data_IF_414742094988
#
_entry.id   IF_414742094988
#
_cell.length_a   1.000
_cell.length_b   1.000
_cell.length_c   1.000
_cell.angle_alpha   90.00
_cell.angle_beta   90.00
_cell.angle_gamma   90.00
#
_symmetry.space_group_name_H-M   'P 1'
#
loop_
_entity.id
_entity.type
_entity.pdbx_description
1 polymer ?
#
# COMPACT_ATOMS: atom_id res chain seq x y z
N UNK A 1 17.08 15.04 23.82
CA UNK A 1 16.38 14.87 22.41
C UNK A 1 14.99 15.52 22.82
N UNK A 2 14.79 15.91 24.13
CA UNK A 2 13.64 17.00 24.21
C UNK A 2 13.50 18.35 24.18
N UNK A 3 14.94 19.09 24.44
CA UNK A 3 15.34 20.35 23.90
C UNK A 3 15.08 20.76 22.37
N UNK A 4 15.41 19.62 21.74
CA UNK A 4 14.61 19.90 20.28
C UNK A 4 13.71 20.16 19.59
N UNK A 5 13.02 19.00 20.73
CA UNK A 5 11.46 18.80 20.18
C UNK A 5 10.64 19.87 20.90
N UNK A 6 10.71 20.47 21.90
CA UNK A 6 10.43 21.49 22.51
C UNK A 6 10.52 22.84 21.47
N UNK A 7 12.09 22.67 21.11
CA UNK A 7 12.12 23.80 20.15
C UNK A 7 11.29 24.20 19.00
N UNK A 8 11.36 22.74 17.97
CA UNK A 8 10.35 22.34 17.35
C UNK A 8 8.78 23.19 17.41
N UNK A 9 8.37 22.18 18.47
CA UNK A 9 7.18 22.81 18.93
C UNK A 9 6.40 24.36 19.34
N UNK A 10 7.60 24.89 20.10
CA UNK A 10 7.67 26.74 20.21
C UNK A 10 8.06 27.40 19.08
N UNK A 11 8.91 27.31 18.11
CA UNK A 11 9.10 28.15 16.73
C UNK A 11 8.90 27.63 15.56
N UNK A 12 8.61 25.94 15.40
CA UNK A 12 7.73 25.71 13.89
C UNK A 12 6.35 25.96 13.95
N UNK A 13 6.25 24.77 14.86
CA UNK A 13 4.72 24.27 14.77
C UNK A 13 3.90 25.11 16.31
N UNK A 14 4.51 25.78 16.22
CA UNK A 14 3.44 27.08 17.65
C UNK A 14 2.97 26.08 18.08
N UNK A 15 3.32 25.16 18.69
CA UNK A 15 2.32 24.28 19.88
C UNK A 15 2.45 24.89 21.24
N UNK A 16 3.51 25.18 21.32
CA UNK A 16 3.40 25.78 23.14
C UNK A 16 3.98 27.13 23.08
N UNK A 17 3.60 27.83 23.90
CA UNK A 17 4.26 28.64 24.15
C UNK A 17 5.77 28.90 24.99
N UNK A 18 6.44 30.13 25.13
CA UNK A 18 7.33 30.57 25.70
C UNK A 18 7.73 29.86 27.15
N UNK A 19 6.59 29.73 27.75
CA UNK A 19 6.37 29.00 29.20
C UNK A 19 6.40 27.28 29.23
N UNK A 20 6.44 26.92 27.70
CA UNK A 20 6.00 25.13 27.79
C UNK A 20 4.50 24.98 27.69
N UNK A 21 3.66 26.08 27.65
CA UNK A 21 2.20 25.62 27.86
C UNK A 21 1.99 25.41 26.94
N UNK A 22 0.98 24.22 26.72
CA UNK A 22 -0.18 24.30 25.13
C UNK A 22 -0.81 25.32 24.97
N UNK A 23 -0.66 25.50 23.78
CA UNK A 23 -1.79 26.86 23.11
C UNK A 23 -2.79 26.29 22.92
N UNK A 24 -3.82 26.71 23.33
CA UNK A 24 -5.26 26.39 22.80
C UNK A 24 -5.51 26.87 21.51
N UNK A 25 -5.09 27.51 20.78
CA UNK A 25 -5.44 27.83 19.59
C UNK A 25 -4.81 27.34 18.45
N UNK A 26 -5.04 26.64 17.09
CA UNK A 26 -4.00 26.00 16.01
C UNK A 26 -3.65 26.98 15.42
N UNK A 27 -2.94 26.76 14.66
CA UNK A 27 -2.34 27.62 13.27
C UNK A 27 -3.17 27.82 12.60
N UNK A 28 -3.55 29.20 12.45
CA UNK A 28 -4.29 29.62 10.92
C UNK A 28 -4.14 28.87 9.85
N UNK A 29 -4.63 28.87 8.33
CA UNK A 29 -4.88 28.20 7.26
C UNK A 29 -4.02 29.00 6.74
N UNK A 30 -3.51 30.23 7.05
CA UNK A 30 -2.51 31.36 6.28
C UNK A 30 -0.98 30.85 6.58
N UNK A 31 -1.37 30.52 7.91
CA UNK A 31 0.31 30.23 8.60
C UNK A 31 0.08 29.03 8.47
N UNK A 32 0.03 27.73 8.02
CA UNK A 32 -0.18 26.46 7.81
C UNK A 32 0.63 26.91 6.05
N UNK A 33 0.19 27.22 5.42
CA UNK A 33 0.50 27.89 3.96
C UNK A 33 2.02 28.14 4.20
N UNK A 34 2.24 29.11 4.72
CA UNK A 34 3.57 29.60 4.91
C UNK A 34 4.36 28.92 5.28
N UNK A 35 3.90 28.41 6.71
CA UNK A 35 5.04 27.03 7.33
C UNK A 35 5.40 25.87 5.99
N UNK A 36 4.68 25.70 5.13
CA UNK A 36 4.04 24.54 4.31
C UNK A 36 5.77 25.12 3.22
N UNK A 37 5.38 26.28 2.89
CA UNK A 37 5.88 27.01 1.44
C UNK A 37 7.57 27.22 2.21
N UNK A 38 7.74 27.31 3.76
CA UNK A 38 8.91 27.45 4.25
C UNK A 38 9.61 26.22 4.70
N UNK A 39 8.80 25.12 4.72
CA UNK A 39 9.79 23.92 4.93
C UNK A 39 9.94 23.33 3.41
N UNK A 40 9.38 23.20 1.96
CA UNK A 40 9.34 23.28 1.03
C UNK A 40 10.55 23.52 0.60
N UNK A 41 10.95 24.80 0.46
CA UNK A 41 11.78 25.81 0.27
C UNK A 41 13.53 25.13 0.73
N UNK A 42 13.11 24.91 2.66
CA UNK A 42 14.05 24.14 2.96
C UNK A 42 14.32 22.94 2.28
N UNK A 43 13.63 21.99 2.61
CA UNK A 43 13.94 20.56 1.73
C UNK A 43 14.78 20.86 0.83
N UNK A 44 14.14 21.24 0.12
CA UNK A 44 14.81 21.76 -1.11
C UNK A 44 16.14 21.73 -1.14
N UNK A 45 16.65 22.33 -0.43
CA UNK A 45 17.96 23.46 0.06
C UNK A 45 18.57 22.57 0.32
N UNK A 46 18.41 21.36 1.34
CA UNK A 46 19.16 20.39 1.55
C UNK A 46 19.65 19.35 0.82
N UNK A 47 21.07 19.61 0.47
CA UNK A 47 22.11 18.47 -0.38
C UNK A 47 22.08 17.10 0.32
N UNK A 48 22.24 16.99 1.68
CA UNK A 48 22.96 15.98 2.41
C UNK A 48 21.72 15.03 2.46
N UNK A 49 21.36 14.18 2.36
CA UNK A 49 19.98 13.06 2.38
C UNK A 49 19.88 12.46 3.61
N UNK A 50 20.82 12.11 4.07
CA UNK A 50 20.96 12.23 5.95
C UNK A 50 20.73 12.87 6.69
N UNK A 51 21.11 14.24 6.25
CA UNK A 51 20.38 15.29 7.29
C UNK A 51 18.99 15.95 7.11
N UNK A 52 18.74 16.19 5.77
CA UNK A 52 17.47 16.21 5.52
C UNK A 52 16.69 15.08 5.69
N UNK A 53 16.54 13.41 5.88
CA UNK A 53 15.70 12.55 6.72
C UNK A 53 15.95 12.95 8.14
N UNK A 54 17.26 13.32 8.88
CA UNK A 54 16.99 13.21 10.25
C UNK A 54 15.97 14.39 10.46
N UNK A 55 16.09 15.69 9.74
CA UNK A 55 15.00 16.87 10.36
C UNK A 55 13.87 16.33 9.98
N UNK A 56 13.66 15.50 9.35
CA UNK A 56 12.40 15.09 8.34
C UNK A 56 11.60 14.09 9.37
N UNK A 57 12.49 13.42 10.05
CA UNK A 57 12.07 12.46 10.82
C UNK A 57 11.58 12.84 11.82
N UNK A 58 12.59 13.69 12.58
CA UNK A 58 12.66 14.60 13.59
C UNK A 58 11.08 15.66 14.12
N UNK A 59 10.62 16.06 12.87
CA UNK A 59 9.64 17.29 12.67
C UNK A 59 8.43 16.25 12.93
N UNK A 60 8.29 14.91 11.68
CA UNK A 60 7.20 14.53 11.99
C UNK A 60 6.71 12.87 12.45
N UNK A 61 7.73 12.32 13.30
CA UNK A 61 7.97 11.06 13.50
C UNK A 61 7.36 11.01 14.75
N UNK A 62 7.71 9.60 15.98
CA UNK A 62 7.00 9.42 17.10
C UNK A 62 6.08 10.09 17.56
N UNK A 63 5.82 10.76 19.03
CA UNK A 63 5.03 11.36 19.44
C UNK A 63 3.92 11.98 19.18
N UNK A 64 4.60 13.11 18.03
CA UNK A 64 4.20 14.37 17.35
C UNK A 64 3.59 14.10 15.75
N UNK A 65 3.80 12.68 15.30
CA UNK A 65 3.31 12.66 13.70
C UNK A 65 1.86 12.75 13.56
N UNK A 66 1.17 12.31 15.05
CA UNK A 66 -0.35 12.49 15.04
C UNK A 66 -0.62 13.68 14.63
N UNK A 67 -0.55 14.76 15.63
CA UNK A 67 -0.51 15.71 15.52
C UNK A 67 -0.26 17.01 14.25
N UNK A 68 1.09 16.81 13.62
CA UNK A 68 1.60 17.36 12.64
C UNK A 68 1.39 16.59 10.91
N UNK A 69 0.52 15.27 11.14
CA UNK A 69 -0.13 14.82 10.25
C UNK A 69 -0.56 15.49 9.22
N UNK A 70 -1.49 16.60 9.38
CA UNK A 70 -2.10 17.44 8.87
C UNK A 70 -1.21 18.86 8.02
N UNK A 71 0.24 19.05 8.58
CA UNK A 71 0.95 19.77 7.94
C UNK A 71 2.27 18.65 6.73
N UNK A 72 1.97 18.07 7.20
CA UNK A 72 3.19 16.42 6.44
C UNK A 72 2.01 16.26 5.24
N UNK A 73 0.99 16.09 5.53
CA UNK A 73 0.35 16.01 4.24
C UNK A 73 -0.23 16.96 3.13
N UNK A 74 -0.16 18.18 3.72
CA UNK A 74 -0.04 19.41 2.79
C UNK A 74 1.13 19.30 2.01
N UNK A 75 2.24 19.46 2.64
CA UNK A 75 3.69 19.23 2.45
C UNK A 75 4.11 18.17 1.46
N UNK A 76 3.51 17.06 1.41
CA UNK A 76 3.93 16.19 0.41
C UNK A 76 2.57 16.71 -1.07
N UNK A 77 1.44 16.85 -0.32
CA UNK A 77 0.63 17.12 -1.46
C UNK A 77 1.01 18.26 -2.21
N UNK A 78 1.77 19.18 -1.94
CA UNK A 78 2.50 20.27 -2.68
C UNK A 78 3.82 19.83 -3.69
N UNK A 79 4.59 18.64 -2.83
CA UNK A 79 5.57 18.10 -3.63
C UNK A 79 5.10 17.18 -4.49
N UNK A 80 4.16 16.67 -4.77
CA UNK A 80 3.45 16.16 -6.12
C UNK A 80 2.58 16.97 -7.15
N UNK A 81 2.22 18.44 -6.53
CA UNK A 81 1.76 19.50 -7.36
C UNK A 81 2.92 20.31 -8.15
N UNK A 82 3.95 20.50 -7.22
CA UNK A 82 4.74 20.99 -7.99
C UNK A 82 6.27 20.13 -7.35
N UNK A 83 6.83 19.81 -8.45
CA UNK A 83 7.26 18.34 -8.35
C UNK A 83 8.80 18.42 -7.52
N UNK A 84 8.49 17.83 -6.17
CA UNK A 84 9.70 17.69 -5.35
C UNK A 84 10.63 16.28 -5.19
N UNK A 85 11.30 16.10 -5.41
CA UNK A 85 12.21 14.79 -5.28
C UNK A 85 12.53 14.18 -3.80
N UNK A 86 13.72 15.46 -3.81
CA UNK A 86 14.02 15.60 -2.14
C UNK A 86 13.28 15.52 -0.94
N UNK A 87 11.75 16.13 -1.33
CA UNK A 87 10.58 15.79 -0.46
C UNK A 87 9.47 14.07 -0.71
N UNK A 88 9.61 14.32 -1.36
CA UNK A 88 9.33 12.97 -1.79
C UNK A 88 10.03 11.70 -1.34
N UNK A 89 11.49 11.50 -1.51
CA UNK A 89 11.99 10.55 -0.78
C UNK A 89 12.11 10.69 0.63
N UNK A 90 12.34 11.80 1.45
CA UNK A 90 12.21 12.20 2.81
C UNK A 90 10.72 11.98 3.47
N UNK A 91 9.45 11.84 2.49
CA UNK A 91 8.25 10.93 2.70
C UNK A 91 8.28 9.52 3.19
N UNK A 92 8.51 9.27 1.60
CA UNK A 92 9.19 7.64 1.60
C UNK A 92 9.93 7.16 2.35
N UNK A 93 11.34 7.67 2.94
CA UNK A 93 11.98 7.38 4.10
C UNK A 93 11.49 7.50 5.46
N UNK A 94 10.13 8.50 5.63
CA UNK A 94 9.19 8.74 7.18
C UNK A 94 8.40 6.90 6.86
N UNK A 95 7.69 6.91 5.93
CA UNK A 95 6.45 6.03 5.56
C UNK A 95 7.18 4.34 5.96
N UNK A 96 9.03 3.96 5.49
CA UNK A 96 9.30 3.45 5.87
C UNK A 96 9.50 3.13 7.20
N UNK A 97 10.00 4.04 7.99
CA UNK A 97 10.29 3.88 9.47
C UNK A 97 9.14 4.10 10.01
N UNK A 98 7.97 4.15 9.73
CA UNK A 98 6.88 3.97 11.17
C UNK A 98 6.41 3.00 10.05
N UNK A 99 6.69 2.56 9.41
CA UNK A 99 5.89 1.21 8.42
C UNK A 99 4.71 1.76 7.57
N UNK A 100 4.75 1.15 6.56
CA UNK A 100 4.15 1.62 5.35
C UNK A 100 2.51 1.29 5.41
N UNK A 101 2.28 0.20 6.27
CA UNK A 101 0.99 -0.24 6.96
C UNK A 101 0.61 0.57 8.06
N UNK A 102 1.38 1.81 8.72
CA UNK A 102 0.70 1.99 9.65
C UNK A 102 -0.39 2.94 9.78
N UNK A 103 -0.83 3.48 11.05
CA UNK A 103 -2.45 4.76 10.93
C UNK A 103 -1.76 5.64 10.36
N UNK A 104 -0.07 6.33 10.55
CA UNK A 104 0.71 7.54 9.94
C UNK A 104 0.69 7.19 8.34
N UNK A 105 1.23 6.36 7.82
CA UNK A 105 1.06 6.53 6.26
C UNK A 105 -0.15 6.51 5.82
N UNK A 106 -1.16 5.46 6.77
CA UNK A 106 -2.35 5.40 6.22
C UNK A 106 -3.25 7.06 5.66
N UNK A 107 -3.15 8.03 7.00
CA UNK A 107 -3.56 9.23 7.05
C UNK A 107 -2.66 10.12 6.11
N UNK A 108 -1.46 9.95 5.80
CA UNK A 108 -0.97 10.14 4.59
C UNK A 108 -1.34 10.08 2.78
N UNK A 109 -1.56 8.84 3.07
CA UNK A 109 -2.17 8.31 1.63
C UNK A 109 -3.88 8.52 1.70
N UNK A 110 -4.41 8.31 2.69
CA UNK A 110 -6.14 9.33 2.01
C UNK A 110 -5.87 10.51 2.26
N UNK A 111 -5.12 11.29 2.76
CA UNK A 111 -5.05 12.88 2.07
C UNK A 111 -4.65 13.05 0.80
N UNK A 112 -3.74 12.47 0.29
CA UNK A 112 -3.45 12.51 -0.82
C UNK A 112 -4.43 11.75 -2.16
N UNK A 113 -4.85 10.90 -1.58
CA UNK A 113 -6.13 10.28 -2.04
C UNK A 113 -7.15 11.42 -2.80
N UNK A 114 -7.64 11.48 -1.34
CA UNK A 114 -8.49 12.60 -0.97
C UNK A 114 -8.36 14.28 -1.96
N UNK A 115 -6.91 14.54 -2.49
CA UNK A 115 -6.46 15.80 -2.86
C UNK A 115 -6.45 15.59 -4.26
N UNK A 116 -6.08 14.57 -4.79
CA UNK A 116 -5.32 14.63 -5.99
C UNK A 116 -6.93 13.31 -7.21
N UNK A 117 -7.89 12.23 -6.50
CA UNK A 117 -8.03 11.72 -7.09
C UNK A 117 -9.83 12.05 -6.53
N UNK A 118 -9.87 12.41 -5.42
CA UNK A 118 -11.23 12.76 -4.82
C UNK A 118 -11.88 14.44 -5.43
N UNK A 119 -11.06 15.45 -4.87
CA UNK A 119 -11.21 16.71 -4.75
C UNK A 119 -10.41 17.32 -6.36
N UNK A 120 -9.56 16.61 -7.27
CA UNK A 120 -9.04 16.96 -8.34
C UNK A 120 -8.98 16.02 -9.33
N UNK A 121 -9.55 15.39 -9.49
CA UNK A 121 -9.49 14.11 -10.40
C UNK A 121 -8.98 13.99 -11.84
N UNK A 122 -8.94 15.23 -12.36
CA UNK A 122 -8.46 15.34 -13.80
C UNK A 122 -7.54 16.17 -13.83
N UNK A 123 -6.88 16.73 -12.88
CA UNK A 123 -6.35 17.88 -12.93
C UNK A 123 -4.42 17.62 -12.86
N UNK A 124 -3.71 16.69 -12.27
CA UNK A 124 -2.63 15.92 -12.17
C UNK A 124 -2.09 15.17 -13.16
N UNK A 125 -1.49 15.99 -14.39
CA UNK A 125 -0.35 15.14 -15.24
C UNK A 125 0.82 15.00 -14.24
N UNK A 126 1.10 16.01 -12.81
CA UNK A 126 2.30 15.62 -12.23
C UNK A 126 2.32 14.19 -11.67
N UNK A 127 1.10 13.80 -11.16
CA UNK A 127 0.76 12.51 -10.40
C UNK A 127 1.30 11.60 -11.47
N UNK A 128 1.43 11.25 -12.75
CA UNK A 128 2.01 10.57 -13.78
C UNK A 128 3.79 11.19 -13.84
N UNK A 129 3.89 12.24 -12.80
CA UNK A 129 5.84 12.10 -12.93
C UNK A 129 5.80 10.89 -11.40
N UNK A 130 5.24 10.60 -10.35
CA UNK A 130 5.72 10.83 -9.12
C UNK A 130 5.94 9.14 -9.28
N UNK A 131 5.78 7.99 -9.89
CA UNK A 131 6.30 6.97 -10.05
C UNK A 131 8.15 7.16 -10.94
N UNK A 132 8.27 7.93 -11.53
CA UNK A 132 9.32 8.79 -12.05
C UNK A 132 10.26 9.38 -11.34
N UNK A 133 9.57 10.00 -10.63
CA UNK A 133 10.32 11.03 -9.93
C UNK A 133 10.79 10.45 -8.33
N UNK A 134 9.65 9.89 -8.00
CA UNK A 134 10.49 9.17 -6.60
C UNK A 134 9.61 7.65 -6.54
N UNK A 135 9.90 7.01 -7.49
CA UNK A 135 9.12 5.38 -7.14
C UNK A 135 9.21 4.80 -5.92
N UNK A 136 10.25 5.35 -4.92
CA UNK A 136 10.39 4.26 -3.58
C UNK A 136 9.25 4.96 -2.97
N UNK A 137 8.67 6.62 -3.32
CA UNK A 137 7.79 7.26 -2.10
C UNK A 137 6.17 6.32 -2.79
N UNK A 138 6.43 6.10 -4.55
CA UNK A 138 5.40 5.69 -5.21
C UNK A 138 4.87 4.15 -4.76
N UNK A 139 5.67 3.13 -4.58
CA UNK A 139 5.97 1.83 -4.12
C UNK A 139 5.12 1.96 -2.41
N UNK A 140 6.06 2.92 -1.50
CA UNK A 140 5.64 2.89 0.04
C UNK A 140 3.81 3.45 -0.81
N UNK A 141 3.58 4.34 -1.02
CA UNK A 141 1.95 4.98 -0.82
C UNK A 141 0.91 4.41 -1.66
N UNK A 142 1.87 3.02 -2.51
CA UNK A 142 0.74 1.91 -3.54
C UNK A 142 0.70 0.50 -2.23
N UNK A 143 1.39 0.32 -0.78
CA UNK A 143 1.48 -0.47 -0.32
C UNK A 143 0.31 -0.21 0.72
N UNK A 144 0.75 1.46 1.27
CA UNK A 144 -0.49 2.43 2.17
C UNK A 144 -2.07 2.22 1.19
N UNK A 145 -2.10 2.69 0.52
CA UNK A 145 -3.25 2.45 -0.53
C UNK A 145 -3.68 1.06 -0.64
N UNK A 146 -3.49 0.39 -1.39
CA UNK A 146 -3.69 -1.19 -1.17
C UNK A 146 -4.36 -1.60 -0.02
N UNK A 147 -3.74 -1.74 1.64
CA UNK A 147 -4.24 -1.91 2.68
C UNK A 147 -5.47 -1.22 3.02
N UNK A 148 -5.81 0.06 2.67
CA UNK A 148 -7.11 0.81 2.96
C UNK A 148 -8.37 0.29 2.56
N UNK A 149 -8.14 0.29 1.34
CA UNK A 149 -9.65 -0.29 0.20
C UNK A 149 -9.30 -2.15 -0.06
N UNK A 150 -10.50 -2.77 -0.28
CA UNK A 150 -10.58 -4.30 0.05
C UNK A 150 -10.11 -4.58 1.24
N UNK A 151 -10.36 -3.96 2.47
CA UNK A 151 -9.84 -4.05 4.14
C UNK A 151 -11.02 -5.30 3.98
N UNK A 152 -10.85 -5.86 5.58
CA UNK A 152 -11.41 -7.08 6.01
C UNK A 152 -12.92 -6.17 6.64
N UNK A 153 -13.80 -6.65 6.28
CA UNK A 153 -15.44 -5.84 6.76
C UNK A 153 -15.13 -6.41 8.65
N UNK A 154 -14.16 -6.92 9.25
CA UNK A 154 -13.87 -7.31 10.33
C UNK A 154 -13.26 -5.90 10.89
N UNK A 155 -12.83 -4.93 10.44
CA UNK A 155 -11.96 -3.73 10.33
C UNK A 155 -13.34 -2.44 9.69
N UNK A 156 -14.38 -2.69 9.39
CA UNK A 156 -15.27 -2.06 8.87
C UNK A 156 -16.01 -1.65 8.21
N UNK A 157 -17.01 -1.04 7.18
CA UNK A 157 -17.08 -1.18 6.11
C UNK A 157 -16.45 -1.23 4.63
N UNK A 158 -16.46 -2.53 3.88
CA UNK A 158 -15.99 -2.64 2.87
C UNK A 158 -15.84 -1.50 1.80
N UNK A 159 -15.22 -0.63 1.86
CA UNK A 159 -14.51 0.68 0.82
C UNK A 159 -13.95 0.15 -0.38
N UNK A 160 -14.30 0.44 -1.38
CA UNK A 160 -13.28 0.39 -2.92
C UNK A 160 -12.59 1.33 -3.51
N UNK A 161 -11.48 1.37 -4.29
CA UNK A 161 -11.02 2.40 -4.90
C UNK A 161 -11.45 3.30 -5.32
N UNK A 162 -11.64 4.56 -5.57
CA UNK A 162 -12.35 5.36 -6.77
C UNK A 162 -11.38 4.89 -7.68
N UNK A 163 -13.14 5.17 -9.24
CA UNK A 163 -12.24 4.55 -10.06
C UNK A 163 -10.80 5.08 -10.92
N UNK A 164 -10.37 6.75 -11.18
CA UNK A 164 -9.31 7.14 -11.74
C UNK A 164 -8.04 7.00 -10.41
N UNK A 165 -8.21 6.66 -9.11
CA UNK A 165 -7.39 5.89 -8.46
C UNK A 165 -6.93 4.85 -9.05
N UNK A 166 -8.09 3.65 -9.15
CA UNK A 166 -7.76 2.35 -9.85
C UNK A 166 -6.97 2.56 -11.27
N UNK A 167 -6.98 3.89 -12.22
CA UNK A 167 -6.65 3.53 -13.32
C UNK A 167 -5.65 4.45 -13.11
N UNK A 168 -5.20 5.44 -12.82
CA UNK A 168 -3.93 5.64 -12.34
C UNK A 168 -2.89 4.88 -11.77
N UNK A 169 -3.47 3.74 -10.82
CA UNK A 169 -2.53 2.89 -10.22
C UNK A 169 -2.18 1.63 -11.36
N UNK A 170 -2.90 1.10 -12.30
CA UNK A 170 -2.70 0.59 -13.30
C UNK A 170 -2.16 1.20 -14.22
N UNK A 171 -1.88 2.15 -14.84
CA UNK A 171 -1.36 3.13 -15.66
C UNK A 171 0.51 2.79 -14.90
N UNK A 172 0.28 3.07 -13.66
CA UNK A 172 1.76 2.99 -13.29
C UNK A 172 2.70 2.03 -13.10
N UNK A 173 1.90 0.65 -12.48
CA UNK A 173 2.18 -0.38 -12.46
C UNK A 173 2.33 -1.23 -13.96
N UNK A 174 1.73 -0.90 -15.03
CA UNK A 174 2.11 -1.13 -16.36
C UNK A 174 2.80 -0.95 -16.89
N UNK A 175 3.25 0.37 -16.62
CA UNK A 175 4.60 1.30 -17.19
C UNK A 175 5.71 1.40 -16.99
N UNK A 176 5.93 0.26 -15.68
CA UNK A 176 6.81 0.54 -15.06
C UNK A 176 7.30 -0.79 -14.37
N UNK A 177 7.53 -2.06 -14.47
CA UNK A 177 7.63 -3.33 -14.05
C UNK A 177 8.26 -3.55 -12.54
N UNK A 178 9.31 -2.31 -12.12
CA UNK A 178 9.84 -2.23 -11.08
C UNK A 178 9.06 -1.44 -9.91
N UNK A 179 8.64 -0.60 -10.05
CA UNK A 179 7.69 0.21 -9.54
C UNK A 179 7.49 -0.71 -7.87
N UNK A 180 6.79 -1.48 -8.24
CA UNK A 180 6.24 -2.33 -6.57
C UNK A 180 7.49 -2.89 -5.80
N UNK A 181 8.92 -2.82 -6.06
CA UNK A 181 9.65 -3.41 -5.51
C UNK A 181 10.91 -2.15 -4.91
N UNK A 182 10.43 -1.19 -5.89
CA UNK A 182 11.58 -0.10 -5.98
C UNK A 182 11.31 0.67 -4.85
N UNK A 183 10.85 0.42 -3.52
CA UNK A 183 11.33 0.66 -1.85
C UNK A 183 11.85 -0.28 -1.32
N UNK A 184 12.40 -1.29 -1.99
CA UNK A 184 12.95 -2.58 -1.13
C UNK A 184 14.40 -2.28 -2.16
N UNK A 185 14.34 -1.90 -3.48
CA UNK A 185 16.24 -1.84 -4.58
C UNK A 185 17.22 -0.81 -3.36
N UNK A 186 16.57 0.59 -3.23
CA UNK A 186 17.70 1.54 -2.58
C UNK A 186 17.43 1.76 -0.61
N UNK A 187 18.60 1.61 -0.24
CA UNK A 187 18.02 1.44 1.45
C UNK A 187 18.08 3.50 1.36
N UNK A 188 16.95 3.31 2.05
CA UNK A 188 16.33 4.86 3.16
C UNK A 188 17.94 5.67 3.34
N UNK A 189 18.55 6.84 3.23
CA UNK A 189 19.32 7.39 4.10
C UNK A 189 18.87 8.00 5.33
N UNK A 190 19.20 6.93 6.53
CA UNK A 190 18.95 7.19 7.64
C UNK A 190 19.96 8.03 8.99
N UNK A 191 19.27 8.40 9.78
CA UNK A 191 20.74 9.00 10.43
C UNK A 191 21.09 7.77 11.16
N UNK A 192 22.56 8.22 11.64
CA UNK A 192 23.32 7.37 12.30
C UNK A 192 22.67 6.44 14.12
N UNK A 193 22.55 5.68 13.67
CA UNK A 193 21.81 4.53 14.82
C UNK A 193 20.39 3.94 14.72
N UNK A 194 19.81 4.27 13.28
CA UNK A 194 18.71 4.43 12.96
C UNK A 194 18.54 2.58 12.48
N UNK A 195 17.52 1.83 12.47
CA UNK A 195 17.51 0.36 11.81
C UNK A 195 16.46 1.11 10.30
N UNK A 196 17.11 0.38 9.78
CA UNK A 196 15.90 -0.06 8.61
C UNK A 196 15.49 -0.64 8.41
N UNK A 197 13.96 -0.53 8.68
CA UNK A 197 12.93 -1.27 8.26
C UNK A 197 12.26 -1.85 7.11
N UNK A 198 12.29 -3.13 6.94
CA UNK A 198 11.85 -3.54 5.79
C UNK A 198 10.37 -3.25 4.75
N UNK A 199 11.16 -2.53 3.61
CA UNK A 199 9.75 -1.68 3.00
C UNK A 199 8.47 -3.18 2.55
N UNK A 200 7.74 -3.15 2.95
CA UNK A 200 6.22 -4.19 2.12
C UNK A 200 6.00 -3.75 0.98
N UNK A 201 6.50 -4.48 -0.21
CA UNK A 201 5.26 -4.32 -1.34
C UNK A 201 4.06 -4.10 -1.43
N UNK A 202 3.81 -3.34 -2.27
CA UNK A 202 2.10 -3.25 -2.56
C UNK A 202 1.56 -4.35 -3.11
N UNK A 203 2.65 -5.62 -3.80
CA UNK A 203 1.82 -6.65 -4.41
C UNK A 203 0.72 -7.03 -4.18
N UNK A 204 1.07 -7.74 -2.43
CA UNK A 204 0.09 -9.07 -1.85
C UNK A 204 -1.64 -7.80 -1.59
N UNK A 205 -1.59 -6.55 -1.62
CA UNK A 205 -2.44 -5.63 -1.12
C UNK A 205 -3.18 -5.28 -2.48
N UNK A 206 -2.61 -5.13 -4.01
CA UNK A 206 -3.54 -4.63 -4.74
C UNK A 206 -3.46 -5.99 -6.01
N UNK A 207 -3.19 -7.25 -5.60
CA UNK A 207 -3.59 -8.44 -6.12
C UNK A 207 -4.80 -8.75 -5.21
N UNK A 208 -4.60 -8.91 -3.98
CA UNK A 208 -6.33 -8.70 -3.21
C UNK A 208 -7.73 -7.75 -4.00
N UNK A 209 -7.21 -6.68 -4.32
CA UNK A 209 -7.74 -5.73 -5.09
C UNK A 209 -8.56 -6.79 -5.99
N UNK A 210 -7.18 -7.39 -6.90
CA UNK A 210 -8.22 -7.95 -8.02
C UNK A 210 -8.40 -9.12 -7.74
N UNK A 211 -8.15 -10.28 -7.04
CA UNK A 211 -8.45 -11.47 -6.78
C UNK A 211 -10.19 -11.13 -6.34
N UNK A 212 -10.40 -10.24 -5.34
CA UNK A 212 -11.92 -10.00 -4.51
C UNK A 212 -13.09 -9.15 -5.43
N UNK A 213 -12.27 -8.46 -6.61
CA UNK A 213 -12.95 -7.95 -7.37
C UNK A 213 -14.46 -8.38 -7.92
N UNK A 214 -13.76 -9.64 -8.74
CA UNK A 214 -15.33 -10.48 -8.82
C UNK A 214 -16.21 -10.75 -7.93
N UNK A 215 -15.98 -10.94 -7.00
CA UNK A 215 -17.12 -11.79 -6.15
C UNK A 215 -17.37 -10.55 -5.07
N UNK A 216 -17.09 -9.51 -5.25
CA UNK A 216 -17.97 -7.89 -4.63
C UNK A 216 -18.50 -7.19 -5.96
N UNK A 217 -18.60 -8.31 -7.20
CA UNK A 217 -19.64 -7.21 -8.21
C UNK A 217 -18.85 -6.24 -9.09
N UNK A 218 -17.46 -5.98 -8.51
CA UNK A 218 -16.75 -4.95 -9.13
C UNK A 218 -16.31 -5.41 -10.73
N UNK A 219 -16.58 -5.38 -11.58
CA UNK A 219 -16.63 -5.75 -13.30
C UNK A 219 -16.30 -4.88 -13.79
N UNK A 220 -15.36 -3.99 -13.70
CA UNK A 220 -14.53 -2.92 -14.56
C UNK A 220 -13.52 -3.95 -14.66
N UNK A 221 -12.85 -3.75 -16.03
CA UNK A 221 -11.71 -4.48 -17.17
C UNK A 221 -9.99 -4.11 -16.57
N UNK A 222 -10.28 -2.97 -15.86
CA UNK A 222 -9.21 -1.86 -15.54
C UNK A 222 -8.39 -3.10 -14.44
N UNK A 223 -9.26 -3.72 -13.52
CA UNK A 223 -8.99 -4.67 -12.51
C UNK A 223 -8.14 -6.01 -12.76
N UNK A 224 -8.67 -6.45 -14.11
CA UNK A 224 -7.89 -7.76 -15.23
C UNK A 224 -6.82 -6.79 -15.53
N UNK A 225 -6.63 -5.44 -16.48
CA UNK A 225 -5.45 -5.06 -16.62
C UNK A 225 -4.42 -5.15 -15.76
N UNK A 226 -4.69 -4.32 -14.68
CA UNK A 226 -3.94 -4.25 -13.09
C UNK A 226 -3.41 -5.59 -12.75
N UNK A 227 -4.11 -6.54 -12.43
CA UNK A 227 -4.05 -8.23 -12.40
C UNK A 227 -2.92 -8.49 -13.63
N UNK A 228 -2.98 -8.14 -14.70
CA UNK A 228 -2.11 -8.39 -15.67
C UNK A 228 -0.64 -7.90 -15.45
N UNK A 229 -0.72 -6.40 -15.22
CA UNK A 229 0.69 -5.50 -14.99
C UNK A 229 1.12 -6.07 -13.50
N UNK A 230 0.48 -6.63 -12.61
CA UNK A 230 1.10 -7.23 -11.15
C UNK A 230 1.86 -8.40 -11.58
N UNK A 231 1.13 -9.43 -12.56
CA UNK A 231 1.52 -10.64 -12.70
C UNK A 231 3.43 -10.32 -13.65
N UNK A 232 3.62 -9.32 -14.65
CA UNK A 232 3.92 -9.22 -15.32
C UNK A 232 5.42 -8.18 -14.54
N UNK A 233 5.57 -7.43 -13.33
CA UNK A 233 5.78 -6.94 -12.31
C UNK A 233 6.49 -7.75 -12.03
N UNK A 234 6.04 -9.10 -11.07
CA UNK A 234 6.62 -10.24 -10.38
C UNK A 234 7.79 -11.18 -11.51
N UNK A 235 7.40 -11.38 -12.68
CA UNK A 235 8.25 -11.87 -13.59
C UNK A 235 9.94 -11.18 -13.73
N UNK A 236 9.72 -9.85 -13.45
CA UNK A 236 10.48 -8.84 -13.59
C UNK A 236 11.64 -9.00 -12.51
N UNK A 237 11.14 -9.17 -11.06
CA UNK A 237 11.59 -9.27 -10.14
C UNK A 237 12.94 -9.62 -9.59
N UNK A 238 13.68 -9.33 -9.53
CA UNK A 238 15.30 -9.19 -9.24
C UNK A 238 15.44 -10.54 -8.39
N UNK A 239 15.49 -11.93 -8.83
CA UNK A 239 15.86 -13.09 -7.73
C UNK A 239 17.01 -12.60 -6.92
N UNK A 240 16.14 -12.72 -5.70
CA UNK A 240 16.76 -12.91 -4.18
C UNK A 240 16.90 -13.61 -3.45
N UNK A 241 18.10 -13.64 -2.56
CA UNK A 241 18.09 -15.13 -1.86
C UNK A 241 18.41 -14.38 -0.25
N UNK A 242 17.45 -14.25 0.79
CA UNK A 242 16.18 -14.76 0.65
C UNK A 242 15.23 -13.78 0.11
N UNK A 243 13.65 -14.29 -0.39
CA UNK A 243 12.69 -13.56 -1.49
C UNK A 243 12.58 -12.43 -0.49
N UNK A 244 11.50 -11.67 -1.05
CA UNK A 244 11.67 -10.43 -0.33
C UNK A 244 10.35 -9.73 -0.46
N UNK A 245 9.84 -10.15 -1.44
CA UNK A 245 8.89 -9.47 -2.07
C UNK A 245 7.22 -9.51 -1.85
N UNK A 246 6.78 -10.85 -1.09
CA UNK A 246 5.71 -10.60 -1.18
C UNK A 246 5.45 -11.38 0.31
N UNK A 247 4.78 -11.49 1.45
CA UNK A 247 5.04 -12.03 2.82
C UNK A 247 3.72 -12.93 1.88
N UNK A 248 3.97 -14.44 2.69
CA UNK A 248 3.16 -15.58 2.54
C UNK A 248 1.91 -14.95 3.06
N UNK A 249 1.93 -14.34 4.66
CA UNK A 249 0.55 -13.94 5.68
C UNK A 249 -0.57 -13.15 4.73
N UNK A 250 0.53 -12.09 3.92
CA UNK A 250 -0.50 -11.21 3.12
C UNK A 250 -1.77 -12.07 2.16
N UNK A 251 -0.88 -12.42 1.63
CA UNK A 251 -1.93 -13.67 0.58
C UNK A 251 -3.23 -14.46 0.70
N UNK A 252 -2.69 -15.07 2.35
CA UNK A 252 -3.96 -15.95 2.91
C UNK A 252 -4.89 -15.15 3.73
N UNK A 253 -4.87 -13.73 3.54
CA UNK A 253 -5.87 -12.56 3.79
C UNK A 253 -7.06 -12.86 2.80
N UNK A 254 -6.16 -12.99 1.22
CA UNK A 254 -7.84 -13.16 0.80
C UNK A 254 -8.27 -14.73 0.48
N UNK A 255 -7.60 -15.83 1.52
CA UNK A 255 -8.37 -16.72 2.04
C UNK A 255 -10.06 -16.25 2.45
N UNK A 256 -10.06 -15.79 3.42
CA UNK A 256 -10.40 -15.71 4.60
C UNK A 256 -12.35 -14.74 3.85
N UNK A 257 -11.66 -14.21 3.46
CA UNK A 257 -13.02 -13.66 1.76
C UNK A 257 -13.52 -14.22 1.18
N UNK A 258 -12.39 -15.12 0.77
CA UNK A 258 -13.16 -16.11 -0.75
C UNK A 258 -14.60 -17.06 0.25
N UNK A 259 -13.49 -17.83 1.57
CA UNK A 259 -14.64 -18.33 2.32
C UNK A 259 -15.88 -17.75 2.79
N UNK A 260 -16.04 -16.83 3.69
CA UNK A 260 -17.07 -16.23 4.16
C UNK A 260 -17.96 -16.33 2.82
N UNK A 261 -17.54 -15.46 1.38
CA UNK A 261 -18.35 -15.36 -0.13
C UNK A 261 -19.05 -17.19 0.12
N UNK A 262 -18.20 -17.81 -0.26
CA UNK A 262 -18.79 -19.36 -0.79
C UNK A 262 -19.51 -20.13 0.75
N UNK A 263 -19.42 -19.82 2.05
CA UNK A 263 -20.37 -20.30 2.91
C UNK A 263 -21.78 -18.88 2.71
N UNK A 264 -21.49 -17.50 2.34
CA UNK A 264 -22.70 -16.74 2.31
C UNK A 264 -23.11 -17.22 1.05
N UNK A 265 -22.89 -17.93 -0.15
CA UNK A 265 -23.60 -18.60 -1.19
C UNK A 265 -24.23 -19.98 -1.15
N UNK A 266 -23.85 -20.13 0.12
CA UNK A 266 -23.96 -21.76 0.37
C UNK A 266 -25.73 -21.05 1.37
N UNK A 267 -25.81 -20.39 2.05
CA UNK A 267 -26.67 -19.68 3.04
C UNK A 267 -28.23 -18.89 2.45
N UNK A 268 -27.80 -18.90 0.70
CA UNK A 268 -28.49 -18.54 0.28
C UNK A 268 -29.35 -19.49 -0.54
N UNK A 269 -28.27 -20.44 -1.07
CA UNK A 269 -29.29 -21.55 -1.99
C UNK A 269 -30.19 -22.46 -1.18
N UNK A 270 -29.77 -22.63 0.59
CA UNK A 270 -30.21 -23.64 1.40
C UNK A 270 -30.32 -24.82 0.58
N UNK A 271 -29.30 -25.40 -0.17
CA UNK A 271 -29.00 -26.16 -0.77
C UNK A 271 -28.38 -27.39 0.77
N UNK A 272 -28.64 -28.57 0.82
CA UNK A 272 -28.39 -29.43 1.78
C UNK A 272 -26.99 -30.46 0.84
N UNK A 273 -27.44 -31.32 -0.13
CA UNK A 273 -26.71 -32.24 -0.81
C UNK A 273 -25.31 -31.95 -1.28
N UNK A 274 -24.43 -32.16 -0.31
CA UNK A 274 -22.76 -32.46 -0.74
C UNK A 274 -23.21 -32.00 -2.92
N UNK A 275 -23.26 -32.51 -3.26
CA UNK A 275 -23.68 -32.90 -4.81
C UNK A 275 -24.24 -31.48 -5.38
N UNK A 276 -24.85 -30.77 -5.08
CA UNK A 276 -25.69 -29.74 -5.13
C UNK A 276 -24.80 -28.58 -4.84
N UNK A 277 -23.85 -28.54 -3.82
CA UNK A 277 -23.30 -27.45 -3.12
C UNK A 277 -22.19 -27.02 -4.57
N UNK A 278 -21.47 -28.50 -4.74
CA UNK A 278 -20.50 -28.75 -5.56
C UNK A 278 -21.23 -27.52 -6.70
N UNK A 279 -22.04 -28.31 -7.40
CA UNK A 279 -22.81 -27.97 -8.90
C UNK A 279 -22.78 -26.47 -8.61
N UNK A 280 -23.36 -25.27 -6.98
CA UNK A 280 -23.47 -24.16 -6.92
C UNK A 280 -22.17 -23.44 -7.27
N UNK A 281 -21.36 -23.90 -6.50
CA UNK A 281 -19.77 -23.40 -6.72
C UNK A 281 -19.37 -23.59 -8.08
N UNK A 282 -19.50 -24.48 -8.93
CA UNK A 282 -19.14 -24.90 -10.24
C UNK A 282 -20.20 -23.63 -11.11
N UNK A 283 -21.15 -23.32 -10.99
CA UNK A 283 -22.27 -22.39 -12.14
C UNK A 283 -21.89 -20.64 -11.30
N UNK A 284 -20.91 -20.51 -10.37
CA UNK A 284 -20.50 -19.02 -9.52
C UNK A 284 -19.65 -18.58 -10.46
N UNK A 285 -19.66 -18.16 -11.78
CA UNK A 285 -18.62 -17.42 -12.36
C UNK A 285 -17.58 -16.19 -11.80
N UNK A 286 -18.09 -15.79 -10.64
CA UNK A 286 -17.58 -14.43 -10.33
C UNK A 286 -16.71 -15.39 -9.03
N UNK A 287 -17.46 -16.53 -8.03
CA UNK A 287 -16.08 -16.85 -7.24
C UNK A 287 -15.01 -18.21 -8.35
N UNK A 288 -15.30 -18.43 -10.01
CA UNK A 288 -14.37 -18.74 -10.73
C UNK A 288 -13.08 -18.05 -10.77
N UNK A 289 -13.67 -16.60 -11.33
CA UNK A 289 -12.77 -15.81 -11.62
C UNK A 289 -11.58 -15.39 -11.12
N UNK A 290 -12.32 -15.13 -9.54
CA UNK A 290 -11.59 -14.81 -8.14
C UNK A 290 -10.26 -15.52 -7.79
N UNK A 291 -11.02 -17.14 -8.01
CA UNK A 291 -10.02 -18.25 -7.32
C UNK A 291 -8.80 -18.12 -8.74
N UNK A 292 -9.43 -18.31 -10.27
CA UNK A 292 -8.34 -18.80 -11.10
C UNK A 292 -7.04 -17.32 -10.79
N UNK A 293 -7.80 -15.98 -10.67
CA UNK A 293 -6.47 -14.87 -10.66
C UNK A 293 -5.64 -15.14 -9.26
N UNK A 294 -6.31 -16.12 -8.58
CA UNK A 294 -5.84 -15.93 -6.98
C UNK A 294 -4.30 -16.99 -7.43
N UNK A 295 -5.14 -18.74 -8.18
CA UNK A 295 -4.20 -19.16 -8.60
C UNK A 295 -3.11 -18.59 -9.68
N UNK A 296 -3.24 -17.97 -10.57
CA UNK A 296 -2.58 -17.53 -11.23
C UNK A 296 -1.02 -16.66 -10.38
N UNK A 297 -1.62 -16.14 -10.30
CA UNK A 297 -0.60 -14.79 -8.46
C UNK A 297 -0.01 -15.70 -7.82
N UNK A 298 -0.43 -16.75 -7.32
CA UNK A 298 0.34 -17.87 -6.58
C UNK A 298 1.50 -18.53 -7.34
N UNK A 299 0.42 -18.92 -8.58
CA UNK A 299 1.73 -20.38 -9.28
C UNK A 299 3.08 -18.99 -10.37
N UNK A 300 3.05 -17.80 -9.73
CA UNK A 300 4.17 -17.18 -10.69
C UNK A 300 4.48 -16.71 -9.23
N UNK A 301 4.38 -16.46 -8.35
CA UNK A 301 4.54 -16.00 -6.78
C UNK A 301 5.84 -16.80 -6.61
N UNK A 302 5.64 -18.21 -6.50
CA UNK A 302 6.23 -19.45 -6.28
C UNK A 302 7.08 -19.93 -7.56
N UNK A 303 6.80 -19.84 -8.47
CA UNK A 303 7.75 -20.22 -9.70
C UNK A 303 9.13 -19.25 -9.63
N UNK A 304 9.34 -18.01 -9.36
CA UNK A 304 9.74 -17.04 -9.75
C UNK A 304 10.91 -17.01 -8.55
N UNK A 305 10.32 -17.79 -7.11
CA UNK A 305 10.56 -17.52 -6.23
C UNK A 305 10.53 -16.40 -4.99
N UNK A 306 9.29 -15.16 -4.98
CA UNK A 306 9.67 -13.77 -4.99
C UNK A 306 8.79 -14.10 -3.47
N UNK A 307 8.00 -15.73 -2.61
CA UNK A 307 7.20 -15.55 -1.50
C UNK A 307 7.99 -16.00 -0.52
N UNK A 308 7.88 -15.05 0.90
CA UNK A 308 8.91 -15.64 1.76
C UNK A 308 7.52 -16.03 3.13
N UNK A 309 7.95 -15.95 4.23
CA UNK A 309 7.52 -16.80 5.67
C UNK A 309 7.18 -17.98 5.22
N UNK A 310 5.93 -18.97 6.10
CA UNK A 310 5.89 -19.94 6.11
C UNK A 310 4.88 -20.45 5.04
N UNK A 311 5.45 -20.80 3.70
CA UNK A 311 4.37 -21.09 2.40
C UNK A 311 3.77 -22.39 2.52
N UNK A 312 4.48 -23.58 3.59
CA UNK A 312 3.55 -24.84 3.91
C UNK A 312 2.06 -24.32 4.38
N UNK A 313 2.06 -23.31 5.29
CA UNK A 313 0.42 -22.96 6.05
C UNK A 313 -0.24 -22.51 4.62
N UNK A 314 0.50 -21.58 4.13
CA UNK A 314 -0.34 -21.34 3.13
C UNK A 314 -0.80 -21.93 2.39
N UNK A 315 -0.15 -22.91 1.37
CA UNK A 315 -0.34 -24.08 0.84
C UNK A 315 -1.70 -24.97 1.71
N UNK A 316 -1.17 -25.33 3.09
CA UNK A 316 -2.31 -25.90 3.87
C UNK A 316 -3.72 -25.11 4.05
N UNK A 317 -3.88 -23.76 3.63
CA UNK A 317 -4.98 -22.73 3.68
C UNK A 317 -5.57 -22.65 2.45
N UNK A 318 -4.76 -22.61 1.57
CA UNK A 318 -5.73 -22.88 -0.01
C UNK A 318 -6.35 -24.16 0.03
N UNK A 319 -6.36 -25.21 0.74
CA UNK A 319 -6.90 -26.55 0.40
C UNK A 319 -8.38 -26.29 1.28
N UNK A 320 -8.81 -25.16 1.64
CA UNK A 320 -9.65 -24.95 2.40
C UNK A 320 -10.77 -23.97 1.23
N UNK A 321 -10.27 -23.79 -0.03
CA UNK A 321 -11.24 -22.72 -0.84
C UNK A 321 -11.90 -24.20 -1.49
N UNK A 322 -12.94 -23.29 -2.06
CA UNK A 322 -13.90 -24.09 -3.05
C UNK A 322 -12.82 -24.49 -4.39
N UNK A 323 -13.47 -25.82 -4.70
CA UNK A 323 -12.95 -26.35 -6.06
C UNK A 323 -12.63 -25.40 -7.06
N UNK A 324 -11.42 -25.48 -7.55
CA UNK A 324 -11.06 -24.59 -8.69
C UNK A 324 -10.21 -25.37 -9.28
N UNK A 325 -9.83 -25.86 -10.59
CA UNK A 325 -9.17 -26.25 -11.52
C UNK A 325 -7.34 -25.74 -11.58
N UNK A 326 -7.59 -24.32 -11.44
CA UNK A 326 -6.08 -23.90 -11.82
C UNK A 326 -5.48 -24.29 -10.51
N UNK A 327 -6.06 -23.59 -9.36
CA UNK A 327 -5.69 -24.28 -7.60
C UNK A 327 -5.29 -25.08 -7.50
N UNK A 328 -6.03 -26.41 -8.38
CA UNK A 328 -6.02 -27.70 -7.69
C UNK A 328 -4.43 -28.16 -8.30
N UNK A 329 -4.30 -27.55 -9.43
CA UNK A 329 -2.84 -27.80 -9.94
C UNK A 329 -1.51 -27.00 -9.16
N UNK A 330 -2.23 -25.76 -8.61
CA UNK A 330 -1.00 -25.42 -8.10
C UNK A 330 -0.39 -25.64 -6.86
N UNK A 331 -1.91 -26.56 -5.87
CA UNK A 331 -1.33 -27.23 -4.76
C UNK A 331 -0.72 -28.55 -5.10
N UNK A 332 -0.83 -29.02 -6.11
CA UNK A 332 -0.66 -30.08 -6.68
C UNK A 332 1.27 -29.78 -7.10
N UNK A 333 1.27 -29.14 -7.77
CA UNK A 333 2.88 -28.45 -8.21
C UNK A 333 3.42 -28.35 -7.15
N UNK A 334 3.48 -27.89 -5.74
CA UNK A 334 3.91 -27.47 -4.42
C UNK A 334 4.36 -28.52 -4.29
N UNK A 335 3.55 -29.87 -4.11
CA UNK A 335 3.75 -31.14 -3.19
C UNK A 335 4.68 -31.74 -3.85
N UNK A 336 4.49 -31.34 -5.36
CA UNK A 336 5.56 -32.55 -5.91
C UNK A 336 7.44 -32.05 -5.95
N UNK A 337 7.26 -30.88 -5.94
CA UNK A 337 8.47 -29.87 -5.44
C UNK A 337 9.64 -30.18 -4.03
N UNK A 338 8.81 -29.94 -2.70
CA UNK A 338 9.32 -30.34 -1.90
C UNK A 338 9.28 -32.05 -1.05
#
# INVERSE_FOLDING_TARGET
MDLALDLMAEFIFHEVDRRGNKRTLPLTTMQEIQLVEVLYDYFNSVNNDTARNSVFLSLFSGTTAIIRSGILSKLVSMAIGIPSHFILISASTLMQQLGNTSPNSYRLANALVKDYFVLMPNSSKQLHLVPRLAPQFASNFLTAVADIYFADVKKGPLIFPPATLLETITDWVSENTQLCVAAQQTQSALPPGAIAMEATTPFAGLLKWCILAPIYRQTSEIYGKLHLGLIENMLEIPHSNPPRAIFAQHLIISIGNICRYAVDLQNRSRKSDPTERQKMFLEDTALHLCLDRFAQAIQIALSVNCVYGNIGDMINQLKQLPFNKLMAIVINSYKNKT
#
